data_IF_883152329757
#
_entry.id   IF_883152329757
#
_cell.length_a   1.000
_cell.length_b   1.000
_cell.length_c   1.000
_cell.angle_alpha   90.00
_cell.angle_beta   90.00
_cell.angle_gamma   90.00
#
_symmetry.space_group_name_H-M   'P 1'
#
loop_
_entity.id
_entity.type
_entity.pdbx_description
1 polymer ?
#
# COMPACT_ATOMS: atom_id res chain seq x y z
N UNK A 1 -8.92 2.28 7.49
CA UNK A 1 -9.95 1.18 7.71
C UNK A 1 -9.26 0.21 8.83
N UNK A 2 -9.99 0.59 10.06
CA UNK A 2 -9.63 -0.19 11.17
C UNK A 2 -10.46 -1.61 11.11
N UNK A 3 -9.64 -2.61 10.67
CA UNK A 3 -10.64 -3.91 10.35
C UNK A 3 -10.51 -4.12 11.94
N UNK A 4 -11.82 -4.31 12.91
CA UNK A 4 -12.05 -4.59 13.94
C UNK A 4 -12.50 -5.69 13.87
N UNK A 5 -10.94 -6.84 14.02
CA UNK A 5 -11.25 -8.31 14.07
C UNK A 5 -11.91 -8.64 15.32
N UNK A 6 -12.92 -9.44 15.66
CA UNK A 6 -13.00 -9.35 17.11
C UNK A 6 -12.59 -10.08 17.75
N UNK A 7 -12.17 -9.37 18.93
CA UNK A 7 -11.02 -9.26 20.02
C UNK A 7 -10.70 -11.03 20.74
N UNK A 8 -12.09 -11.43 20.87
CA UNK A 8 -12.57 -12.40 21.26
C UNK A 8 -11.77 -13.77 20.45
N UNK A 9 -11.41 -13.96 18.98
CA UNK A 9 -10.98 -14.91 18.58
C UNK A 9 -9.73 -14.37 18.38
N UNK A 10 -8.81 -13.86 18.56
CA UNK A 10 -7.38 -13.83 18.73
C UNK A 10 -6.73 -14.55 19.81
N UNK A 11 -7.48 -13.86 20.90
CA UNK A 11 -6.78 -14.55 22.35
C UNK A 11 -7.10 -16.09 22.36
N UNK A 12 -8.19 -16.77 22.10
CA UNK A 12 -8.25 -17.75 22.11
C UNK A 12 -7.41 -18.84 21.26
N UNK A 13 -6.75 -18.14 19.92
CA UNK A 13 -5.77 -18.57 19.18
C UNK A 13 -4.32 -18.27 19.37
N UNK A 14 -4.11 -17.12 20.56
CA UNK A 14 -2.92 -17.12 20.92
C UNK A 14 -2.26 -18.19 21.90
N UNK A 15 -3.61 -18.58 23.32
CA UNK A 15 -3.53 -19.19 24.25
C UNK A 15 -3.82 -20.53 23.83
N UNK A 16 -3.99 -21.24 22.19
CA UNK A 16 -3.63 -22.60 21.87
C UNK A 16 -2.74 -22.37 21.65
N UNK A 17 -2.25 -21.64 20.97
CA UNK A 17 -0.84 -21.95 19.91
C UNK A 17 0.37 -21.52 21.64
N UNK A 18 0.37 -21.51 21.86
CA UNK A 18 1.20 -20.90 23.11
C UNK A 18 0.95 -22.20 24.17
N UNK A 19 0.08 -22.86 24.03
CA UNK A 19 -0.15 -24.50 25.36
C UNK A 19 0.54 -25.66 24.48
N UNK A 20 0.42 -25.29 23.43
CA UNK A 20 0.90 -26.71 22.31
C UNK A 20 2.52 -26.11 22.33
N UNK A 21 3.03 -25.31 22.22
CA UNK A 21 4.70 -24.96 22.58
C UNK A 21 4.69 -25.09 23.67
N UNK A 22 4.15 -25.05 24.70
CA UNK A 22 4.34 -25.40 26.16
C UNK A 22 4.95 -26.93 25.96
N UNK A 23 3.85 -27.63 25.55
CA UNK A 23 3.82 -28.93 25.50
C UNK A 23 5.08 -29.76 25.14
N UNK A 24 5.74 -28.73 23.99
CA UNK A 24 6.05 -29.56 22.91
C UNK A 24 7.90 -28.99 23.62
N UNK A 25 7.75 -27.87 24.41
CA UNK A 25 9.07 -27.49 25.21
C UNK A 25 9.07 -28.02 26.55
N UNK A 26 8.71 -28.56 26.97
CA UNK A 26 8.20 -29.33 28.06
C UNK A 26 8.31 -30.89 28.27
N UNK A 27 8.48 -31.23 26.66
CA UNK A 27 8.40 -32.83 26.58
C UNK A 27 7.44 -33.56 26.83
N UNK A 28 6.00 -32.83 26.84
CA UNK A 28 4.70 -33.27 27.03
C UNK A 28 3.92 -33.82 26.31
N UNK A 29 4.59 -33.89 25.24
CA UNK A 29 4.17 -33.92 23.91
C UNK A 29 5.81 -34.51 23.47
N UNK A 30 5.69 -36.19 22.96
CA UNK A 30 7.17 -36.35 22.66
C UNK A 30 7.16 -36.50 20.79
N UNK A 31 5.86 -35.92 20.22
CA UNK A 31 6.10 -36.44 18.95
C UNK A 31 6.28 -35.04 18.18
N UNK A 32 7.03 -34.96 17.41
CA UNK A 32 7.47 -33.51 16.67
C UNK A 32 5.87 -32.51 16.19
N UNK A 33 5.63 -31.89 16.69
CA UNK A 33 4.69 -30.63 16.05
C UNK A 33 4.95 -29.76 15.18
N UNK A 34 4.10 -29.63 14.07
CA UNK A 34 4.43 -28.81 13.02
C UNK A 34 3.43 -27.89 13.52
N UNK A 35 3.73 -26.40 13.11
CA UNK A 35 2.48 -25.53 12.78
C UNK A 35 2.74 -24.76 11.91
N UNK A 36 1.35 -24.23 11.10
CA UNK A 36 1.69 -24.08 9.50
C UNK A 36 0.62 -22.93 9.73
N UNK A 37 1.05 -21.60 9.50
CA UNK A 37 -0.05 -20.39 10.10
C UNK A 37 0.06 -19.83 8.33
N UNK A 38 -1.62 -19.22 8.28
CA UNK A 38 -1.89 -18.80 6.99
C UNK A 38 -2.23 -17.12 7.37
N UNK A 39 -2.18 -16.35 6.63
CA UNK A 39 -3.38 -15.22 7.23
C UNK A 39 -2.81 -14.08 5.60
N UNK A 40 -4.01 -12.98 6.39
CA UNK A 40 -3.65 -12.27 4.94
C UNK A 40 -2.96 -11.69 5.07
N UNK A 41 -2.26 -10.98 3.76
CA UNK A 41 -0.96 -10.44 3.77
C UNK A 41 -1.27 -9.08 4.72
N UNK A 42 -0.01 -8.82 6.10
CA UNK A 42 0.39 -8.01 7.19
C UNK A 42 1.39 -7.58 6.57
N UNK A 43 1.92 -6.25 7.14
CA UNK A 43 3.43 -6.18 7.84
C UNK A 43 3.51 -6.72 9.04
N UNK A 44 5.12 -7.05 9.63
CA UNK A 44 5.30 -6.72 10.46
C UNK A 44 5.87 -8.65 11.10
N UNK A 45 5.50 -9.20 10.33
CA UNK A 45 5.42 -10.22 10.65
C UNK A 45 6.32 -11.52 11.50
N UNK A 46 7.71 -10.40 10.97
CA UNK A 46 9.16 -10.97 11.63
C UNK A 46 9.32 -11.50 13.28
N UNK A 47 8.51 -10.70 14.01
CA UNK A 47 8.20 -10.88 15.60
C UNK A 47 7.18 -12.41 15.64
N UNK A 48 6.66 -12.60 14.78
CA UNK A 48 5.25 -13.84 14.90
C UNK A 48 6.09 -14.81 14.25
N UNK A 49 6.54 -14.97 13.49
CA UNK A 49 7.56 -15.95 12.74
C UNK A 49 8.85 -16.10 13.94
N UNK A 50 9.09 -15.80 14.89
CA UNK A 50 10.00 -15.56 15.75
C UNK A 50 10.07 -16.09 16.98
N UNK A 51 8.72 -15.51 17.44
CA UNK A 51 7.99 -16.25 18.44
C UNK A 51 7.63 -17.53 17.83
N UNK A 52 7.01 -17.99 16.73
CA UNK A 52 6.67 -19.34 16.36
C UNK A 52 7.76 -20.21 15.70
N UNK A 53 8.97 -20.30 15.84
CA UNK A 53 10.21 -20.62 15.24
C UNK A 53 9.56 -20.83 13.79
N UNK A 54 9.04 -20.17 13.09
CA UNK A 54 8.66 -20.35 11.37
C UNK A 54 9.35 -19.69 10.57
N UNK A 55 9.51 -20.54 9.45
CA UNK A 55 9.67 -19.49 8.15
C UNK A 55 8.75 -18.76 7.52
N UNK A 56 8.84 -17.55 6.88
CA UNK A 56 7.96 -17.12 6.55
C UNK A 56 7.90 -17.05 4.90
N UNK A 57 6.96 -17.16 4.21
CA UNK A 57 6.63 -17.28 3.20
C UNK A 57 5.68 -16.64 2.10
N UNK A 58 5.98 -15.05 1.46
CA UNK A 58 5.21 -13.99 1.08
C UNK A 58 4.75 -13.76 -0.22
N UNK A 59 3.73 -13.27 -0.43
CA UNK A 59 3.12 -13.33 -2.30
C UNK A 59 2.08 -12.65 -2.12
N UNK A 60 1.80 -11.71 -3.48
CA UNK A 60 1.13 -10.96 -3.96
C UNK A 60 -0.11 -11.82 -4.89
N UNK A 61 0.79 -12.69 -5.29
CA UNK A 61 0.03 -13.82 -6.25
C UNK A 61 -1.63 -13.64 -5.79
N UNK A 62 -2.44 -13.28 -6.96
CA UNK A 62 -3.61 -13.79 -7.57
C UNK A 62 -3.96 -14.41 -8.37
N UNK A 63 -4.59 -15.72 -8.94
CA UNK A 63 -5.46 -16.04 -9.81
C UNK A 63 -6.08 -15.19 -10.99
N UNK A 64 -6.48 -14.37 -10.66
CA UNK A 64 -7.53 -13.20 -11.34
C UNK A 64 -6.94 -11.65 -10.75
N UNK A 65 -6.57 -11.49 -11.90
CA UNK A 65 -5.87 -9.47 -11.40
C UNK A 65 -7.39 -8.91 -11.21
N UNK A 66 -7.11 -8.42 -9.89
CA UNK A 66 -8.13 -7.51 -9.44
C UNK A 66 -7.47 -5.64 -9.29
N UNK A 67 -8.58 -5.16 -9.92
CA UNK A 67 -8.48 -4.07 -10.02
C UNK A 67 -8.89 -3.03 -9.40
N UNK A 68 -8.30 -2.17 -8.24
CA UNK A 68 -9.03 -1.38 -7.36
C UNK A 68 -9.39 0.02 -7.57
N UNK A 69 -10.51 0.18 -6.85
CA UNK A 69 -10.76 1.96 -7.36
C UNK A 69 -11.64 2.00 -6.16
N UNK A 70 -11.29 3.91 -6.54
CA UNK A 70 -12.12 4.66 -5.56
C UNK A 70 -13.22 5.74 -6.17
N UNK A 71 -14.51 5.40 -5.44
CA UNK A 71 -15.14 6.19 -5.82
C UNK A 71 -15.91 7.43 -4.72
N UNK A 72 -15.81 8.71 -5.33
CA UNK A 72 -15.58 10.02 -5.02
C UNK A 72 -16.46 10.58 -5.65
N UNK A 73 -17.45 11.51 -5.12
CA UNK A 73 -18.73 12.57 -6.13
C UNK A 73 -18.96 11.88 -7.50
N UNK A 74 -19.39 10.65 -7.35
CA UNK A 74 -19.92 10.06 -8.55
C UNK A 74 -18.74 9.65 -9.57
N UNK A 75 -17.41 10.11 -9.27
CA UNK A 75 -16.33 9.68 -10.15
C UNK A 75 -15.50 8.70 -9.83
N UNK A 76 -14.96 7.56 -10.35
CA UNK A 76 -14.17 6.58 -10.42
C UNK A 76 -12.80 6.96 -10.83
N UNK A 77 -12.12 6.62 -9.34
CA UNK A 77 -10.49 6.59 -9.78
C UNK A 77 -9.46 5.56 -9.54
N UNK A 78 -8.69 5.10 -10.28
CA UNK A 78 -7.81 4.01 -10.34
C UNK A 78 -6.96 3.64 -9.27
N UNK A 79 -6.95 2.83 -8.59
CA UNK A 79 -6.13 2.99 -7.08
C UNK A 79 -4.65 2.76 -7.77
N UNK A 80 -3.64 4.07 -7.72
CA UNK A 80 -2.20 3.81 -8.16
C UNK A 80 -1.58 3.39 -6.73
N UNK A 81 -0.79 2.57 -7.64
CA UNK A 81 0.69 3.05 -6.27
C UNK A 81 1.44 4.20 -5.97
N UNK A 82 2.08 4.19 -5.04
CA UNK A 82 2.76 5.55 -4.50
C UNK A 82 3.78 5.58 -5.47
N UNK A 83 4.42 4.76 -6.16
CA UNK A 83 5.49 5.33 -7.05
C UNK A 83 4.58 6.20 -8.19
N UNK A 84 3.31 5.64 -8.48
CA UNK A 84 2.30 6.03 -9.90
C UNK A 84 2.14 7.49 -9.59
N UNK A 85 1.65 7.23 -8.27
CA UNK A 85 1.63 8.64 -7.18
C UNK A 85 2.15 9.85 -7.56
N UNK A 86 3.67 9.57 -7.61
CA UNK A 86 4.61 10.57 -7.54
C UNK A 86 4.53 10.87 -9.48
N UNK A 87 4.61 10.26 -9.99
CA UNK A 87 4.49 10.68 -11.57
C UNK A 87 3.70 11.07 -11.94
N UNK A 88 2.23 10.82 -11.66
CA UNK A 88 1.07 12.22 -11.77
C UNK A 88 1.54 13.17 -11.43
N UNK A 89 1.65 13.55 -10.24
CA UNK A 89 1.83 14.73 -10.06
C UNK A 89 3.55 15.50 -10.38
N UNK A 90 4.53 15.14 -10.59
CA UNK A 90 5.44 15.85 -11.18
C UNK A 90 4.95 15.88 -12.45
N UNK A 91 4.37 14.79 -13.19
CA UNK A 91 3.54 15.34 -14.84
C UNK A 91 2.24 16.66 -14.83
N UNK A 92 1.68 16.84 -13.94
CA UNK A 92 0.67 17.76 -13.36
C UNK A 92 1.60 19.30 -13.04
N UNK A 93 2.84 19.19 -12.79
CA UNK A 93 3.85 20.31 -12.04
C UNK A 93 4.36 20.87 -13.16
N UNK A 94 5.03 19.85 -13.80
CA UNK A 94 5.61 20.34 -15.56
C UNK A 94 4.68 20.65 -16.26
N UNK A 95 3.38 20.15 -16.41
CA UNK A 95 2.25 20.52 -17.22
C UNK A 95 1.88 22.27 -17.33
N UNK A 96 1.62 22.10 -15.90
CA UNK A 96 1.65 23.58 -14.85
C UNK A 96 2.20 24.84 -15.39
N UNK A 97 3.72 24.45 -14.65
CA UNK A 97 5.18 24.84 -15.71
C UNK A 97 4.84 25.66 -17.35
N UNK A 98 4.78 24.36 -17.63
CA UNK A 98 4.34 24.89 -19.38
C UNK A 98 3.73 25.85 -19.11
N UNK A 99 2.48 25.88 -19.08
CA UNK A 99 1.21 26.61 -19.32
C UNK A 99 2.11 27.89 -18.60
N UNK A 100 2.10 28.09 -17.86
CA UNK A 100 2.84 29.44 -17.34
C UNK A 100 4.15 29.83 -18.40
N UNK A 101 4.60 29.29 -18.87
CA UNK A 101 5.84 29.70 -19.74
C UNK A 101 5.19 30.32 -21.45
N UNK A 102 4.72 29.55 -21.53
CA UNK A 102 3.63 29.50 -22.42
C UNK A 102 3.07 31.08 -22.34
N UNK A 103 2.12 31.28 -21.30
CA UNK A 103 1.46 32.97 -21.16
C UNK A 103 2.14 33.67 -20.95
N UNK A 104 3.44 33.67 -20.23
CA UNK A 104 4.80 34.96 -20.50
C UNK A 104 5.02 35.32 -21.77
N UNK A 105 5.02 34.21 -22.41
CA UNK A 105 5.77 34.10 -24.16
C UNK A 105 4.41 35.04 -24.53
N UNK A 106 3.32 34.79 -24.70
CA UNK A 106 2.36 35.11 -25.44
C UNK A 106 1.97 36.92 -24.75
N UNK A 107 2.26 37.10 -23.77
CA UNK A 107 2.22 38.41 -22.94
C UNK A 107 2.96 39.56 -23.39
N UNK A 108 4.40 38.79 -23.60
CA UNK A 108 5.47 39.23 -24.07
C UNK A 108 5.75 40.02 -25.62
N UNK A 109 4.99 38.90 -26.46
CA UNK A 109 5.22 39.42 -27.77
C UNK A 109 3.32 40.23 -27.99
N UNK A 110 2.70 40.27 -27.09
CA UNK A 110 1.21 41.19 -27.08
C UNK A 110 2.12 42.56 -26.97
N UNK A 111 2.93 42.54 -26.33
CA UNK A 111 3.42 44.04 -25.30
C UNK A 111 4.26 44.51 -26.21
N UNK A 112 5.27 43.56 -27.32
CA UNK A 112 6.12 44.09 -28.58
C UNK A 112 5.58 44.48 -29.71
N UNK A 113 4.31 44.06 -30.22
CA UNK A 113 2.99 44.14 -31.01
C UNK A 113 2.67 45.58 -30.82
N UNK A 114 2.08 45.97 -29.89
CA UNK A 114 1.66 46.94 -29.58
C UNK A 114 2.75 48.03 -29.51
N UNK A 115 3.63 47.92 -29.07
CA UNK A 115 5.22 48.85 -29.27
C UNK A 115 5.35 49.48 -30.22
N UNK A 116 5.48 48.06 -31.45
CA UNK A 116 5.55 47.95 -32.65
C UNK A 116 4.31 49.44 -33.53
N UNK A 117 3.19 48.82 -33.00
CA UNK A 117 2.05 49.61 -33.51
C UNK A 117 1.90 51.91 -33.01
N UNK A 118 2.69 51.82 -32.04
CA UNK A 118 3.05 53.37 -31.87
C UNK A 118 4.02 53.94 -32.30
N UNK A 119 4.92 52.97 -33.12
CA UNK A 119 5.72 53.84 -34.19
C UNK A 119 5.14 53.85 -35.47
#
# INVERSE_FOLDING_TARGET
TYTHIPMHRGMGLEILLTKLRYAVSTGLVTHKLQIIAMSATMGGLEGMCNWLDARLFMTNFRPVPLAEHAVFEGKVFLKRSPQQMLEVQQQQEREHQHQLRQFYHQQQEEEQQKLKQQE
#
